data_IF_801803273748
#
_entry.id   IF_801803273748
#
_cell.length_a   1.000
_cell.length_b   1.000
_cell.length_c   1.000
_cell.angle_alpha   90.00
_cell.angle_beta   90.00
_cell.angle_gamma   90.00
#
_symmetry.space_group_name_H-M   'P 1'
#
loop_
_entity.id
_entity.type
_entity.pdbx_description
1 polymer ?
#
# COMPACT_ATOMS: atom_id res chain seq x y z
N UNK A 1 17.51 -22.91 -13.35
CA UNK A 1 16.19 -21.94 -13.15
C UNK A 1 15.28 -22.51 -12.39
N UNK A 2 14.79 -22.14 -11.45
CA UNK A 2 13.68 -22.17 -10.97
C UNK A 2 12.42 -21.92 -12.41
N UNK A 3 11.43 -22.69 -12.46
CA UNK A 3 10.58 -22.30 -13.46
C UNK A 3 9.14 -21.52 -12.64
N UNK A 4 9.24 -20.75 -12.32
CA UNK A 4 8.66 -19.91 -11.49
C UNK A 4 7.55 -19.39 -11.83
N UNK A 5 6.06 -20.84 -11.88
CA UNK A 5 5.15 -19.95 -12.40
C UNK A 5 4.58 -18.68 -11.86
N UNK A 6 3.65 -17.94 -12.96
CA UNK A 6 3.39 -16.77 -12.81
C UNK A 6 1.98 -16.88 -13.61
N UNK A 7 0.88 -15.93 -12.56
CA UNK A 7 -0.52 -15.72 -13.33
C UNK A 7 -0.71 -15.00 -14.43
N UNK A 8 -1.11 -15.65 -15.87
CA UNK A 8 -0.99 -15.26 -16.94
C UNK A 8 -1.20 -13.37 -17.00
N UNK A 9 -2.10 -13.19 -16.16
CA UNK A 9 -2.47 -11.51 -16.13
C UNK A 9 -1.44 -10.82 -15.43
N UNK A 10 -0.16 -11.09 -14.66
CA UNK A 10 0.79 -10.86 -14.29
C UNK A 10 1.78 -10.70 -15.39
N UNK A 11 2.51 -12.11 -15.73
CA UNK A 11 2.84 -12.28 -17.22
C UNK A 11 2.48 -11.05 -17.99
N UNK A 12 1.77 -11.09 -18.70
CA UNK A 12 1.20 -9.97 -19.47
C UNK A 12 1.24 -8.79 -18.98
N UNK A 13 1.38 -8.53 -17.94
CA UNK A 13 1.73 -6.87 -17.53
C UNK A 13 3.07 -6.72 -16.76
N UNK A 14 3.64 -7.64 -16.89
CA UNK A 14 5.43 -7.65 -16.45
C UNK A 14 6.04 -7.38 -18.21
N UNK A 15 5.35 -8.11 -19.21
CA UNK A 15 6.12 -7.87 -20.46
C UNK A 15 5.56 -6.77 -21.16
N UNK A 16 5.16 -6.05 -20.49
CA UNK A 16 4.55 -4.38 -20.85
C UNK A 16 3.59 -4.41 -21.78
N UNK A 17 3.00 -5.35 -22.16
CA UNK A 17 1.48 -5.95 -23.20
C UNK A 17 0.15 -5.43 -22.73
N UNK A 18 0.02 -5.31 -21.26
CA UNK A 18 -1.31 -4.60 -20.99
C UNK A 18 -1.39 -4.44 -19.68
N UNK A 19 -2.73 -3.99 -18.60
CA UNK A 19 -3.11 -4.08 -17.17
C UNK A 19 -3.18 -5.52 -17.04
N UNK A 20 -3.12 -5.53 -15.58
CA UNK A 20 -3.63 -6.90 -15.14
C UNK A 20 -5.17 -7.25 -15.45
N UNK A 21 -5.81 -6.43 -14.97
CA UNK A 21 -7.26 -6.22 -15.90
C UNK A 21 -7.77 -6.31 -16.58
N UNK A 22 -7.02 -5.61 -17.44
CA UNK A 22 -7.15 -5.90 -19.18
C UNK A 22 -6.41 -6.89 -19.41
N UNK A 23 -5.53 -7.67 -19.06
CA UNK A 23 -5.27 -9.01 -19.66
C UNK A 23 -6.74 -10.34 -19.16
N UNK A 24 -7.26 -10.27 -17.69
CA UNK A 24 -8.02 -10.85 -16.92
C UNK A 24 -9.46 -10.13 -18.11
N UNK A 25 -9.71 -9.27 -18.81
CA UNK A 25 -10.81 -8.72 -20.03
C UNK A 25 -10.54 -9.51 -21.40
N UNK A 26 -9.08 -9.68 -21.40
CA UNK A 26 -8.97 -10.47 -22.68
C UNK A 26 -8.86 -11.32 -22.70
N UNK A 27 -8.63 -12.24 -21.86
CA UNK A 27 -9.07 -13.62 -21.27
C UNK A 27 -10.92 -14.18 -21.61
N UNK A 28 -11.28 -13.33 -20.98
CA UNK A 28 -12.72 -13.44 -21.29
C UNK A 28 -13.35 -13.21 -22.33
N UNK A 29 -12.71 -12.57 -23.13
CA UNK A 29 -13.21 -12.20 -24.33
C UNK A 29 -12.33 -13.35 -25.60
N UNK A 30 -11.79 -14.01 -24.84
CA UNK A 30 -11.12 -15.28 -25.72
C UNK A 30 -9.91 -14.96 -27.11
N UNK A 31 -9.64 -13.63 -26.53
CA UNK A 31 -8.54 -13.31 -27.72
C UNK A 31 -6.88 -13.16 -26.98
N UNK A 32 -7.12 -14.07 -25.81
CA UNK A 32 -5.63 -15.03 -25.55
C UNK A 32 -5.91 -16.37 -25.64
N UNK A 33 -4.88 -16.87 -25.91
CA UNK A 33 -4.51 -18.35 -26.21
C UNK A 33 -3.12 -18.36 -25.66
N UNK A 34 -3.37 -19.53 -25.15
CA UNK A 34 -1.66 -20.06 -24.09
C UNK A 34 -2.00 -21.84 -25.08
N UNK A 35 -0.60 -22.22 -26.03
CA UNK A 35 -0.52 -23.19 -26.35
C UNK A 35 -1.59 -23.91 -26.81
N UNK A 36 -1.38 -22.94 -27.91
CA UNK A 36 -2.94 -22.63 -28.67
C UNK A 36 -4.30 -22.91 -28.02
N UNK A 37 -4.50 -23.16 -26.96
CA UNK A 37 -6.09 -23.65 -25.94
C UNK A 37 -6.28 -21.82 -25.76
N UNK A 38 -7.71 -21.34 -25.56
CA UNK A 38 -7.86 -20.60 -24.74
C UNK A 38 -7.36 -20.80 -22.51
N UNK A 39 -6.63 -20.14 -22.29
CA UNK A 39 -6.86 -20.24 -20.54
C UNK A 39 -7.93 -20.14 -19.99
N UNK A 40 -7.96 -20.13 -18.69
CA UNK A 40 -8.98 -19.74 -17.91
C UNK A 40 -8.46 -18.90 -17.01
N UNK A 41 -9.38 -17.91 -16.20
CA UNK A 41 -9.25 -16.74 -15.24
C UNK A 41 -8.17 -17.30 -13.96
N UNK A 42 -6.74 -16.42 -13.53
CA UNK A 42 -5.67 -17.21 -12.87
C UNK A 42 -4.63 -18.50 -13.07
N UNK A 43 -4.71 -18.63 -14.42
CA UNK A 43 -3.96 -19.67 -15.17
C UNK A 43 -2.58 -19.42 -14.98
N UNK A 44 -1.79 -20.32 -14.34
CA UNK A 44 -0.65 -20.06 -14.03
C UNK A 44 0.29 -20.33 -15.79
N UNK A 45 1.88 -19.55 -15.84
CA UNK A 45 2.22 -20.08 -17.26
C UNK A 45 3.88 -19.49 -17.13
N UNK A 46 4.79 -20.11 -17.33
CA UNK A 46 6.09 -19.75 -17.97
C UNK A 46 6.44 -19.76 -18.98
N UNK A 47 7.95 -19.63 -18.55
CA UNK A 47 8.51 -18.67 -19.51
C UNK A 47 8.33 -19.75 -21.24
N UNK A 48 8.10 -20.64 -20.88
CA UNK A 48 8.20 -21.75 -22.05
C UNK A 48 6.81 -22.00 -22.79
N UNK A 49 5.72 -21.70 -21.80
CA UNK A 49 4.37 -21.47 -22.75
C UNK A 49 4.30 -20.26 -23.79
N UNK A 50 3.48 -21.03 -25.39
CA UNK A 50 3.28 -19.89 -26.34
C UNK A 50 2.60 -19.31 -25.99
N UNK A 51 2.42 -17.83 -25.58
CA UNK A 51 1.50 -16.74 -25.11
C UNK A 51 1.18 -16.22 -26.40
N UNK A 52 0.19 -16.16 -26.95
CA UNK A 52 -0.82 -15.56 -28.06
C UNK A 52 -1.57 -14.45 -27.56
N UNK A 53 -1.82 -12.90 -28.10
CA UNK A 53 -2.84 -12.50 -28.00
C UNK A 53 -2.85 -11.57 -29.00
N UNK A 54 -4.22 -12.03 -29.76
CA UNK A 54 -4.88 -11.81 -31.09
C UNK A 54 -3.85 -12.39 -32.19
N UNK A 55 -3.45 -13.88 -31.59
CA UNK A 55 -2.74 -14.97 -32.51
C UNK A 55 -1.41 -13.94 -32.70
N UNK A 56 -0.57 -12.92 -31.98
CA UNK A 56 0.55 -12.26 -32.43
C UNK A 56 1.07 -12.72 -30.99
N UNK A 57 2.73 -13.51 -30.82
CA UNK A 57 2.84 -13.80 -29.91
C UNK A 57 3.71 -13.03 -28.97
N UNK A 58 3.66 -12.94 -27.42
CA UNK A 58 4.27 -12.29 -26.28
C UNK A 58 5.19 -13.37 -26.32
N UNK A 59 6.17 -12.63 -25.86
CA UNK A 59 7.30 -12.97 -24.88
C UNK A 59 8.12 -12.06 -24.36
N UNK A 60 8.68 -12.22 -23.09
CA UNK A 60 9.01 -11.10 -22.46
C UNK A 60 10.36 -10.78 -23.87
N UNK A 61 10.14 -9.19 -23.22
CA UNK A 61 10.91 -8.43 -23.69
C UNK A 61 12.28 -8.15 -22.88
N UNK A 62 13.47 -8.05 -23.36
CA UNK A 62 14.76 -7.38 -22.89
C UNK A 62 14.88 -6.44 -22.48
N UNK A 63 13.79 -5.65 -22.66
CA UNK A 63 13.45 -4.15 -21.79
C UNK A 63 13.86 -3.55 -20.79
N UNK A 64 14.75 -3.05 -20.94
CA UNK A 64 15.61 -2.45 -19.20
C UNK A 64 14.35 -1.90 -18.54
N UNK A 65 14.43 -2.05 -17.29
CA UNK A 65 13.16 -1.59 -15.76
C UNK A 65 13.29 0.27 -16.21
N UNK A 66 12.60 0.64 -16.18
CA UNK A 66 12.42 2.39 -15.63
C UNK A 66 12.71 2.38 -14.64
N UNK A 67 12.90 4.16 -13.92
CA UNK A 67 12.67 4.45 -12.77
C UNK A 67 12.90 5.85 -12.86
N UNK A 68 11.78 6.54 -12.59
CA UNK A 68 11.66 7.89 -12.50
C UNK A 68 11.05 8.62 -11.20
N UNK A 69 12.03 9.75 -11.07
CA UNK A 69 11.55 10.60 -9.94
C UNK A 69 10.72 12.04 -10.61
N UNK A 70 9.22 11.85 -10.39
CA UNK A 70 8.73 12.93 -11.25
C UNK A 70 8.20 13.53 -10.34
N UNK A 71 7.97 15.05 -10.47
CA UNK A 71 7.38 15.98 -9.66
C UNK A 71 6.42 16.42 -10.33
N UNK A 72 4.93 15.44 -9.64
CA UNK A 72 3.68 15.80 -10.08
C UNK A 72 3.28 17.21 -10.23
N UNK A 73 2.47 17.94 -10.65
CA UNK A 73 1.70 19.22 -10.72
C UNK A 73 0.69 18.77 -10.07
N UNK A 74 0.06 20.06 -9.16
CA UNK A 74 -1.66 19.95 -9.37
C UNK A 74 -2.30 19.90 -10.42
N UNK A 75 -3.40 19.31 -10.47
CA UNK A 75 -4.48 19.08 -11.57
C UNK A 75 -4.17 17.70 -12.66
N UNK A 76 -3.10 17.04 -12.18
CA UNK A 76 -2.59 15.90 -12.96
C UNK A 76 -3.20 14.44 -11.62
N UNK A 77 -3.81 13.37 -12.67
CA UNK A 77 -4.57 12.60 -12.12
C UNK A 77 -3.75 11.30 -12.15
N UNK A 78 -3.42 10.78 -10.35
CA UNK A 78 -2.61 9.41 -10.91
C UNK A 78 -3.08 8.44 -10.86
N UNK A 79 -3.34 8.52 -12.37
CA UNK A 79 -4.31 7.01 -13.20
C UNK A 79 -3.69 6.56 -14.57
N UNK A 80 -3.81 5.25 -14.95
CA UNK A 80 -3.44 4.76 -16.23
C UNK A 80 -4.31 4.79 -17.36
N UNK A 81 -5.77 5.50 -16.81
CA UNK A 81 -6.82 5.54 -17.89
C UNK A 81 -6.71 6.57 -18.26
N UNK A 82 -6.51 6.13 -19.88
CA UNK A 82 -6.11 7.10 -21.01
C UNK A 82 -7.96 7.93 -21.35
N UNK A 83 -8.87 6.85 -20.54
CA UNK A 83 -9.97 8.02 -20.82
C UNK A 83 -10.04 9.44 -19.80
N UNK A 84 -9.35 9.50 -19.06
CA UNK A 84 -9.05 10.36 -18.26
C UNK A 84 -8.14 11.97 -18.85
N UNK A 85 -8.39 12.67 -19.52
CA UNK A 85 -7.86 13.72 -19.55
C UNK A 85 -6.26 14.08 -19.27
N UNK A 86 -5.90 14.32 -18.28
CA UNK A 86 -5.06 14.91 -17.37
C UNK A 86 -4.26 14.19 -16.82
N UNK A 87 -4.00 12.40 -17.28
CA UNK A 87 -3.74 11.49 -16.62
C UNK A 87 -2.28 11.72 -16.45
N UNK A 88 -1.94 10.87 -15.29
CA UNK A 88 -0.38 11.52 -15.07
C UNK A 88 0.61 10.28 -16.24
N UNK A 89 0.17 9.15 -16.92
CA UNK A 89 0.94 9.10 -17.95
C UNK A 89 1.22 9.75 -19.39
N UNK A 90 -0.25 10.34 -19.53
CA UNK A 90 0.00 11.04 -20.96
C UNK A 90 0.27 12.46 -20.57
N UNK A 91 0.40 12.80 -19.08
CA UNK A 91 1.25 14.09 -19.09
C UNK A 91 2.77 13.94 -19.25
N UNK A 92 3.57 12.74 -18.96
CA UNK A 92 5.04 12.54 -18.84
C UNK A 92 5.12 12.12 -20.69
N UNK A 93 4.16 11.04 -21.10
CA UNK A 93 4.45 10.90 -22.22
C UNK A 93 5.63 10.04 -22.53
N UNK A 94 6.28 9.48 -21.81
CA UNK A 94 7.36 8.56 -22.00
C UNK A 94 7.28 7.24 -23.02
N UNK A 95 8.64 6.91 -23.72
CA UNK A 95 8.20 6.06 -24.50
C UNK A 95 7.73 4.52 -24.66
N UNK A 96 8.43 4.52 -22.92
CA UNK A 96 7.76 3.05 -22.73
C UNK A 96 6.44 2.94 -21.89
N UNK A 97 5.88 2.02 -21.69
CA UNK A 97 4.82 1.81 -20.56
C UNK A 97 5.21 1.42 -19.46
N UNK A 98 5.32 2.95 -18.73
CA UNK A 98 5.00 3.61 -17.41
C UNK A 98 4.21 3.18 -16.39
N UNK A 99 3.99 2.95 -15.20
CA UNK A 99 2.57 3.73 -14.38
C UNK A 99 3.54 3.63 -13.14
N UNK A 100 2.19 4.60 -12.06
CA UNK A 100 2.53 5.39 -10.95
C UNK A 100 2.97 4.17 -9.73
N UNK A 101 4.12 4.43 -8.81
CA UNK A 101 4.36 3.82 -7.45
C UNK A 101 3.39 4.60 -6.52
N UNK A 102 2.07 4.22 -6.20
CA UNK A 102 0.89 4.87 -5.88
C UNK A 102 0.35 5.36 -6.10
N UNK A 103 -0.23 6.53 -5.08
CA UNK A 103 -0.92 7.67 -5.84
C UNK A 103 -0.72 8.80 -5.32
N UNK A 104 -0.92 10.34 -5.73
CA UNK A 104 -1.52 11.34 -5.21
C UNK A 104 -2.72 12.33 -5.56
N UNK A 105 -3.08 12.65 -5.13
CA UNK A 105 -4.49 13.45 -4.78
C UNK A 105 -4.24 13.99 -6.36
N UNK A 106 -5.26 14.45 -7.20
CA UNK A 106 -5.36 15.58 -8.14
C UNK A 106 -5.04 17.30 -7.00
N UNK A 107 -5.63 17.38 -6.24
CA UNK A 107 -5.23 18.34 -5.63
C UNK A 107 -3.83 18.85 -4.68
N UNK A 108 -2.67 16.98 -5.17
CA UNK A 108 -1.87 17.24 -4.49
C UNK A 108 -0.70 17.40 -5.52
N UNK A 109 0.83 17.50 -5.13
CA UNK A 109 1.98 17.65 -6.01
C UNK A 109 3.16 17.29 -5.39
N UNK A 110 4.24 16.70 -6.03
CA UNK A 110 5.31 16.60 -5.57
C UNK A 110 6.03 14.83 -5.80
N UNK A 111 6.89 14.37 -4.91
CA UNK A 111 7.51 13.51 -5.70
C UNK A 111 6.82 12.27 -6.09
N UNK A 112 6.38 11.40 -7.15
CA UNK A 112 6.37 10.24 -6.99
C UNK A 112 7.18 9.44 -8.24
N UNK A 113 7.16 8.20 -7.53
CA UNK A 113 8.36 7.06 -8.57
C UNK A 113 7.13 6.42 -9.92
N UNK A 114 7.81 6.51 -10.81
CA UNK A 114 7.05 5.81 -12.31
C UNK A 114 7.89 4.90 -12.29
N UNK A 115 7.41 3.59 -12.94
CA UNK A 115 8.05 2.55 -13.58
C UNK A 115 7.40 1.81 -14.24
N UNK A 116 8.36 0.57 -15.04
CA UNK A 116 7.70 -0.13 -15.78
C UNK A 116 7.56 -1.92 -15.09
N UNK A 117 8.72 -1.82 -13.97
CA UNK A 117 8.16 -2.71 -12.89
C UNK A 117 7.75 -2.99 -11.71
N UNK A 118 6.58 -4.11 -12.21
CA UNK A 118 5.74 -4.24 -11.44
C UNK A 118 5.48 -5.01 -10.08
N UNK A 119 6.85 -5.59 -9.85
CA UNK A 119 7.35 -6.50 -8.68
C UNK A 119 7.88 -5.68 -7.58
N UNK A 120 8.72 -4.27 -7.93
CA UNK A 120 9.36 -2.90 -7.23
C UNK A 120 7.79 -2.38 -6.37
N UNK A 121 6.69 -2.26 -7.01
CA UNK A 121 5.75 -1.77 -6.94
C UNK A 121 5.19 -2.03 -5.33
N UNK A 122 4.42 -3.39 -5.39
CA UNK A 122 4.45 -4.14 -3.99
C UNK A 122 5.41 -3.71 -2.97
N UNK A 123 6.41 -3.85 -3.05
CA UNK A 123 7.60 -3.90 -1.74
C UNK A 123 7.61 -2.36 -1.79
N UNK A 124 7.55 -1.24 -2.24
CA UNK A 124 7.41 -0.02 -1.77
C UNK A 124 6.48 0.93 -1.41
N UNK A 125 4.88 -0.24 -1.83
CA UNK A 125 3.64 0.36 -1.07
C UNK A 125 3.19 -0.20 0.63
N UNK A 126 3.94 -1.36 0.80
CA UNK A 126 3.24 -2.02 1.42
C UNK A 126 3.83 -1.79 3.01
N UNK A 127 2.31 -1.34 3.82
CA UNK A 127 2.66 -0.57 4.60
C UNK A 127 3.19 -1.17 6.30
N UNK A 128 3.35 -2.68 6.01
CA UNK A 128 4.35 -3.83 6.65
C UNK A 128 5.71 -3.05 6.65
N UNK A 129 6.08 -2.85 5.76
CA UNK A 129 7.37 -2.45 5.55
C UNK A 129 7.96 -0.92 6.23
N UNK A 130 6.61 -0.35 6.53
CA UNK A 130 6.74 0.65 7.89
C UNK A 130 7.53 2.03 6.69
N UNK A 131 7.90 2.01 4.98
CA UNK A 131 8.11 2.70 4.37
C UNK A 131 8.05 4.27 4.48
N UNK A 132 8.75 4.82 4.69
CA UNK A 132 8.36 6.54 5.02
C UNK A 132 8.55 7.53 3.88
N UNK A 133 7.08 8.39 3.93
CA UNK A 133 7.07 9.64 2.84
C UNK A 133 6.81 10.56 3.45
N UNK A 134 7.46 11.52 3.42
CA UNK A 134 7.77 12.81 3.98
C UNK A 134 6.57 14.23 2.96
N UNK A 135 6.34 14.86 3.95
CA UNK A 135 5.53 16.03 3.24
C UNK A 135 5.53 17.16 3.88
N UNK A 136 5.68 18.41 2.99
CA UNK A 136 5.34 19.56 3.50
C UNK A 136 4.03 19.85 3.11
N UNK A 137 3.02 20.50 4.38
CA UNK A 137 1.72 20.78 4.31
C UNK A 137 1.97 22.39 4.82
N UNK A 138 1.08 22.85 4.01
CA UNK A 138 0.82 24.47 4.20
C UNK A 138 -1.13 24.27 4.64
N UNK A 139 -0.81 25.01 5.84
CA UNK A 139 -2.57 24.79 6.13
C UNK A 139 -3.03 26.66 6.31
N UNK A 140 -4.74 26.68 6.49
CA UNK A 140 -5.07 28.03 6.58
C UNK A 140 -5.10 28.95 8.10
N UNK A 141 -4.49 28.22 8.92
CA UNK A 141 -4.77 28.61 10.47
C UNK A 141 -3.31 28.76 10.96
N UNK A 142 -2.46 29.44 11.99
CA UNK A 142 -1.14 29.41 12.79
C UNK A 142 -1.38 28.06 13.35
N UNK A 143 -0.26 27.20 13.35
CA UNK A 143 0.23 26.42 14.07
C UNK A 143 0.54 26.02 15.39
N UNK A 144 -0.27 25.68 16.43
CA UNK A 144 0.36 25.43 17.79
C UNK A 144 0.75 24.65 17.91
N UNK A 145 1.77 24.36 18.60
CA UNK A 145 2.45 23.49 20.09
C UNK A 145 1.47 21.99 19.81
N UNK A 146 0.40 22.65 20.25
CA UNK A 146 -0.69 21.11 20.61
C UNK A 146 -1.12 20.77 19.42
N UNK A 147 -1.63 21.48 18.33
CA UNK A 147 -1.59 20.66 17.26
C UNK A 147 -0.59 19.93 16.35
N UNK A 148 0.87 20.45 16.53
CA UNK A 148 2.02 19.20 16.33
C UNK A 148 1.71 17.98 17.51
N UNK A 149 1.37 18.04 18.54
CA UNK A 149 1.70 16.89 19.38
C UNK A 149 0.66 15.69 18.89
N UNK A 150 -0.77 16.38 18.97
CA UNK A 150 -2.69 16.00 18.27
C UNK A 150 -2.12 15.44 17.30
N UNK A 151 -1.68 16.20 16.06
CA UNK A 151 -1.40 15.18 14.92
C UNK A 151 -0.85 14.18 14.92
N UNK A 152 0.81 13.95 15.49
CA UNK A 152 1.56 13.07 15.70
C UNK A 152 1.22 11.66 16.43
N UNK A 153 0.19 11.83 17.42
CA UNK A 153 -0.32 10.44 18.31
C UNK A 153 -1.28 9.86 17.94
N UNK A 154 -1.73 9.84 16.49
CA UNK A 154 -3.01 9.54 16.01
C UNK A 154 -3.50 10.53 15.89
N UNK A 155 -4.45 10.12 14.80
CA UNK A 155 -5.78 10.66 14.79
C UNK A 155 -7.21 10.11 13.85
N UNK A 156 -8.19 10.15 14.95
CA UNK A 156 -9.32 9.16 14.49
C UNK A 156 -9.88 9.86 12.91
N UNK A 157 -9.96 9.03 12.18
CA UNK A 157 -10.45 9.31 10.92
C UNK A 157 -10.91 8.10 9.92
N UNK A 158 -11.74 7.86 8.84
CA UNK A 158 -12.15 6.80 8.26
C UNK A 158 -12.55 5.47 9.03
N UNK A 159 -13.23 5.44 10.11
CA UNK A 159 -13.56 4.46 11.14
C UNK A 159 -12.21 3.93 11.71
N UNK A 160 -11.03 4.53 11.52
CA UNK A 160 -9.48 3.75 12.01
C UNK A 160 -9.01 5.25 12.89
N UNK A 161 -7.70 5.12 13.72
CA UNK A 161 -7.07 5.70 13.94
C UNK A 161 -5.41 5.79 13.46
N UNK A 162 -5.35 7.03 12.72
CA UNK A 162 -3.74 6.55 12.00
C UNK A 162 -2.57 6.63 13.02
N UNK A 163 -1.98 5.61 12.63
CA UNK A 163 -0.39 5.88 13.63
C UNK A 163 0.00 6.64 13.55
N UNK A 164 0.73 6.57 14.76
CA UNK A 164 1.88 7.85 14.90
C UNK A 164 2.39 7.91 14.18
N UNK A 165 3.31 9.36 14.19
CA UNK A 165 3.77 9.49 13.19
C UNK A 165 4.53 10.99 13.83
N UNK A 166 5.89 11.58 13.35
CA UNK A 166 6.69 12.90 13.65
C UNK A 166 6.09 13.84 12.59
N UNK A 167 5.70 14.81 13.78
CA UNK A 167 5.37 15.93 12.70
C UNK A 167 6.35 16.86 13.59
N UNK A 168 6.48 18.04 12.76
CA UNK A 168 7.60 19.40 12.94
C UNK A 168 6.78 20.67 12.48
N UNK A 169 6.97 21.77 13.17
CA UNK A 169 6.57 22.86 12.75
C UNK A 169 7.51 23.43 11.67
N UNK A 170 7.53 24.29 10.51
CA UNK A 170 8.54 24.84 10.16
C UNK A 170 8.62 25.83 10.20
N UNK A 171 6.75 26.42 10.01
CA UNK A 171 6.92 28.09 10.08
C UNK A 171 5.35 28.43 10.65
N UNK A 172 4.93 29.63 10.55
CA UNK A 172 3.82 30.10 11.51
C UNK A 172 2.08 29.04 10.91
N UNK A 173 2.51 28.81 9.40
CA UNK A 173 1.71 28.09 8.63
C UNK A 173 1.87 26.90 7.62
N UNK A 174 3.44 26.09 8.24
CA UNK A 174 3.66 24.77 7.44
C UNK A 174 4.35 24.33 8.52
N UNK A 175 3.92 22.83 8.21
CA UNK A 175 4.39 21.69 9.04
C UNK A 175 4.66 20.65 7.94
N UNK A 176 5.88 19.54 8.51
CA UNK A 176 6.66 18.45 7.90
C UNK A 176 5.60 17.40 8.57
N UNK A 177 5.15 16.64 7.89
CA UNK A 177 4.31 15.05 8.19
C UNK A 177 5.62 14.28 7.96
N UNK A 178 5.65 12.79 8.19
CA UNK A 178 6.89 11.81 7.72
C UNK A 178 5.79 10.70 8.29
N UNK A 179 4.76 9.76 7.37
CA UNK A 179 3.99 8.86 7.20
C UNK A 179 4.32 7.56 6.63
N UNK A 180 4.47 6.71 7.42
CA UNK A 180 4.58 5.27 6.70
C UNK A 180 3.21 4.28 6.15
N UNK A 181 1.66 5.12 6.38
CA UNK A 181 0.39 4.59 5.83
C UNK A 181 0.57 5.29 5.02
N UNK A 182 -0.66 5.09 4.28
CA UNK A 182 -1.48 5.93 3.17
C UNK A 182 -2.87 5.34 2.64
N UNK A 183 -3.62 6.00 3.62
CA UNK A 183 -4.49 6.21 3.86
C UNK A 183 -5.53 6.92 2.83
N UNK A 184 -6.95 7.15 2.37
CA UNK A 184 -7.05 8.25 1.21
C UNK A 184 -7.47 9.39 2.31
N UNK A 185 -6.52 10.38 1.40
CA UNK A 185 -6.68 12.18 1.76
C UNK A 185 -6.30 12.29 3.21
N UNK A 186 -5.59 11.34 3.57
CA UNK A 186 -5.07 11.07 5.09
C UNK A 186 -4.57 12.38 5.74
N UNK A 187 -3.57 12.67 4.88
CA UNK A 187 -3.23 14.44 5.99
C UNK A 187 -4.20 15.44 5.86
N UNK A 188 -5.17 15.51 4.85
CA UNK A 188 -5.92 16.53 4.39
C UNK A 188 -6.99 16.09 5.71
N UNK A 189 -8.02 14.86 6.18
CA UNK A 189 -9.16 14.54 6.86
C UNK A 189 -7.91 14.32 8.08
N UNK A 190 -7.07 14.44 8.61
CA UNK A 190 -6.19 14.88 9.90
C UNK A 190 -6.07 16.61 10.30
N UNK A 191 -5.75 17.36 8.91
CA UNK A 191 -6.17 18.45 9.20
C UNK A 191 -7.59 18.75 9.52
N UNK A 192 -8.07 18.09 9.11
CA UNK A 192 -10.09 18.77 9.09
C UNK A 192 -10.40 18.31 10.39
N UNK A 193 -10.06 17.63 10.75
CA UNK A 193 -10.30 17.00 12.56
C UNK A 193 -9.98 17.73 13.40
N UNK A 194 -8.80 18.59 13.33
CA UNK A 194 -8.35 19.68 14.11
C UNK A 194 -9.15 21.29 13.33
N UNK A 195 -9.92 20.77 12.77
CA UNK A 195 -10.55 22.45 12.29
C UNK A 195 -9.31 23.43 11.43
N UNK A 196 -8.53 22.75 10.23
CA UNK A 196 -7.64 22.96 9.63
C UNK A 196 -7.83 22.71 8.55
N UNK A 197 -7.54 23.69 7.43
CA UNK A 197 -7.91 23.16 5.82
C UNK A 197 -6.50 23.26 5.17
N UNK A 198 -5.85 22.10 4.26
CA UNK A 198 -4.45 22.23 3.54
C UNK A 198 -5.08 23.08 1.98
N UNK A 199 -4.02 24.37 1.94
CA UNK A 199 -3.85 24.86 1.34
C UNK A 199 -2.90 24.64 0.02
N UNK A 200 -1.65 23.96 0.67
CA UNK A 200 -0.90 23.10 -0.18
C UNK A 200 -0.57 21.77 0.60
N UNK A 201 -0.31 20.75 -0.62
CA UNK A 201 0.47 19.43 0.14
C UNK A 201 1.06 18.93 -0.63
N UNK A 202 2.86 18.78 -0.24
CA UNK A 202 3.80 18.54 -1.81
C UNK A 202 4.29 17.15 -0.75
N UNK A 203 4.41 16.31 -1.46
CA UNK A 203 5.40 15.06 -1.06
C UNK A 203 6.89 15.31 -1.76
N UNK A 204 7.96 15.64 -0.70
CA UNK A 204 8.85 15.56 -0.90
C UNK A 204 10.11 14.54 -0.70
N UNK A 205 9.73 12.80 0.01
CA UNK A 205 10.66 11.95 -0.05
C UNK A 205 9.88 11.17 0.02
N UNK A 206 10.80 9.91 -0.70
CA UNK A 206 10.20 8.63 -0.81
C UNK A 206 11.42 7.85 -0.13
N UNK A 207 11.12 7.13 0.76
CA UNK A 207 12.41 6.04 1.09
C UNK A 207 13.50 7.23 1.42
N UNK A 208 14.09 7.12 0.27
CA UNK A 208 15.69 7.60 -0.17
C UNK A 208 15.59 8.39 -0.92
N UNK A 209 14.78 8.47 -1.40
CA UNK A 209 14.92 9.50 -3.11
C UNK A 209 13.64 10.43 -2.39
N UNK A 210 14.73 11.66 -2.98
CA UNK A 210 14.18 13.26 -2.48
C UNK A 210 13.57 13.78 -3.73
N UNK A 211 13.03 14.81 -3.81
CA UNK A 211 12.18 15.65 -4.31
C UNK A 211 13.27 16.49 -5.02
N UNK A 212 13.92 16.64 -6.28
CA UNK A 212 15.06 17.56 -6.60
C UNK A 212 14.99 17.89 -8.18
N UNK A 213 13.69 17.59 -8.87
CA UNK A 213 13.01 18.03 -9.93
C UNK A 213 12.19 19.48 -10.27
N UNK A 214 12.10 19.93 -10.63
CA UNK A 214 11.15 21.24 -10.89
C UNK A 214 9.53 20.87 -11.26
N UNK A 215 8.54 21.11 -11.15
CA UNK A 215 7.22 20.54 -11.00
C UNK A 215 6.65 20.87 -12.59
N UNK A 216 6.00 19.57 -12.84
CA UNK A 216 6.37 18.81 -13.89
C UNK A 216 7.18 18.60 -15.08
N UNK A 217 8.04 18.40 -14.13
CA UNK A 217 9.53 17.34 -15.03
C UNK A 217 9.86 16.15 -14.41
N UNK A 218 10.08 15.24 -14.95
CA UNK A 218 11.10 14.33 -14.21
C UNK A 218 12.77 14.03 -14.54
N UNK A 219 13.40 12.88 -13.71
CA UNK A 219 14.72 12.24 -14.02
C UNK A 219 14.46 11.35 -14.04
N UNK A 220 15.51 10.75 -14.45
CA UNK A 220 15.68 9.28 -13.84
C UNK A 220 16.45 8.54 -12.48
N UNK A 221 15.72 7.73 -12.06
CA UNK A 221 16.97 7.44 -10.49
C UNK A 221 17.60 6.70 -10.44
N UNK A 222 18.58 7.39 -9.94
CA UNK A 222 20.68 6.97 -10.08
C UNK A 222 20.16 5.65 -9.74
N UNK A 223 21.64 5.13 -10.25
CA UNK A 223 21.53 3.55 -9.64
C UNK A 223 22.64 3.70 -7.85
N UNK A 224 22.84 4.44 -7.50
CA UNK A 224 22.97 4.61 -6.32
C UNK A 224 21.57 5.06 -5.75
N UNK A 225 21.14 5.32 -5.86
CA UNK A 225 19.82 5.96 -5.21
C UNK A 225 18.91 4.40 -5.10
N UNK A 226 18.68 3.83 -6.78
CA UNK A 226 18.01 2.56 -6.90
C UNK A 226 18.44 1.45 -6.25
N UNK A 227 19.91 1.18 -5.46
CA UNK A 227 20.57 0.35 -5.20
C UNK A 227 19.90 0.54 -3.81
N UNK A 228 20.12 1.59 -3.41
CA UNK A 228 19.92 1.57 -2.02
C UNK A 228 18.35 1.42 -1.50
N UNK A 229 17.55 2.15 -2.44
CA UNK A 229 16.07 1.34 -2.86
C UNK A 229 16.42 0.31 -2.21
N UNK A 230 16.45 -0.42 -3.24
CA UNK A 230 16.40 -2.13 -3.21
C UNK A 230 16.66 -2.98 -2.16
N UNK A 231 18.22 -1.94 -1.08
CA UNK A 231 18.49 -2.90 -0.08
C UNK A 231 17.31 -2.53 0.92
N UNK A 232 16.70 -1.31 1.33
CA UNK A 232 15.44 -0.58 1.70
C UNK A 232 14.46 -1.88 2.03
N UNK A 233 13.91 -2.19 0.76
CA UNK A 233 12.90 -2.92 0.31
C UNK A 233 13.03 -4.42 0.87
N UNK A 234 14.12 -5.17 0.31
CA UNK A 234 14.62 -6.37 0.13
C UNK A 234 14.07 -7.05 1.40
N UNK A 235 13.89 -7.11 2.75
CA UNK A 235 13.11 -7.25 4.00
C UNK A 235 11.62 -7.97 3.95
N UNK A 236 10.87 -7.33 2.47
CA UNK A 236 9.91 -7.89 2.05
C UNK A 236 9.50 -9.08 1.67
N UNK A 237 9.37 -10.25 2.14
CA UNK A 237 9.23 -11.37 1.34
C UNK A 237 8.08 -11.03 0.69
N UNK A 238 7.96 -12.37 -0.78
CA UNK A 238 7.37 -12.15 -2.08
C UNK A 238 6.15 -13.10 -1.19
N UNK A 239 4.99 -12.65 -0.65
CA UNK A 239 3.63 -12.88 -0.14
C UNK A 239 2.77 -12.54 1.05
N UNK A 240 1.83 -12.13 1.42
CA UNK A 240 1.18 -12.23 2.67
C UNK A 240 1.17 -13.94 3.21
N UNK A 241 1.23 -14.94 2.55
CA UNK A 241 1.03 -16.14 2.96
C UNK A 241 1.93 -16.49 3.92
N UNK A 242 3.53 -16.39 3.61
CA UNK A 242 4.55 -16.81 3.87
C UNK A 242 4.61 -16.25 5.14
N UNK A 243 4.40 -15.78 5.66
CA UNK A 243 4.08 -14.53 6.75
C UNK A 243 3.86 -15.68 8.01
N UNK A 244 2.68 -15.83 7.84
CA UNK A 244 2.12 -16.69 9.03
C UNK A 244 2.99 -18.58 9.50
N UNK A 245 3.44 -18.74 8.46
CA UNK A 245 4.02 -20.18 8.65
C UNK A 245 5.76 -20.10 9.31
N UNK A 246 6.81 -18.68 9.92
CA UNK A 246 7.76 -18.57 10.60
C UNK A 246 7.55 -18.20 12.16
N UNK A 247 6.26 -18.11 12.32
CA UNK A 247 6.03 -17.64 13.88
C UNK A 247 5.90 -19.11 14.62
N UNK A 248 5.40 -20.09 13.95
CA UNK A 248 5.10 -21.04 14.92
C UNK A 248 6.30 -22.12 15.02
N UNK A 249 7.40 -21.82 13.76
CA UNK A 249 8.61 -23.14 14.73
C UNK A 249 9.68 -22.29 14.95
N UNK A 250 9.87 -20.93 15.42
CA UNK A 250 10.90 -20.13 16.84
C UNK A 250 10.42 -20.77 18.05
N UNK A 251 10.07 -21.69 18.70
CA UNK A 251 9.27 -22.20 20.28
C UNK A 251 9.85 -23.18 20.25
N UNK A 252 9.96 -24.38 19.37
CA UNK A 252 10.64 -25.58 19.62
C UNK A 252 12.01 -26.13 19.90
N UNK A 253 12.90 -25.16 19.67
CA UNK A 253 13.78 -25.96 19.22
C UNK A 253 15.18 -24.86 20.66
N UNK A 254 14.83 -24.52 21.96
CA UNK A 254 15.93 -24.58 22.95
C UNK A 254 14.87 -25.05 24.52
N UNK A 255 15.13 -26.21 24.88
CA UNK A 255 15.93 -26.74 25.64
C UNK A 255 16.09 -28.64 25.87
N UNK A 256 17.31 -28.87 25.91
CA UNK A 256 17.93 -30.33 25.99
C UNK A 256 19.06 -29.77 25.74
N UNK A 257 20.06 -30.33 26.90
CA UNK A 257 20.54 -31.09 27.69
C UNK A 257 21.13 -30.30 28.65
N UNK A 258 21.03 -30.66 30.26
CA UNK A 258 22.09 -31.24 31.25
C UNK A 258 21.54 -31.07 33.16
N UNK A 259 20.79 -32.40 33.36
CA UNK A 259 21.13 -32.53 34.42
C UNK A 259 21.86 -32.91 35.61
N UNK A 260 21.12 -33.61 36.97
CA UNK A 260 21.46 -33.81 38.09
C UNK A 260 21.05 -32.46 39.46
N UNK A 261 20.35 -33.30 40.28
CA UNK A 261 20.03 -33.98 40.95
C UNK A 261 19.32 -33.18 42.44
N UNK A 262 18.16 -34.24 42.79
CA UNK A 262 17.39 -34.75 44.42
C UNK A 262 16.89 -33.51 44.94
N UNK A 263 16.30 -33.41 45.91
CA UNK A 263 15.01 -34.49 46.80
C UNK A 263 14.28 -33.41 47.51
N UNK A 264 12.74 -34.51 47.35
CA UNK A 264 12.11 -34.21 48.38
C UNK A 264 10.75 -33.65 47.73
N UNK A 265 9.37 -33.24 47.94
CA UNK A 265 8.29 -34.38 48.79
C UNK A 265 7.27 -34.51 48.80
N UNK A 266 6.52 -35.89 48.51
CA UNK A 266 5.05 -36.21 48.14
C UNK A 266 4.02 -35.48 49.25
N UNK A 267 2.79 -35.37 48.40
CA UNK A 267 1.41 -35.21 48.65
C UNK A 267 0.26 -34.91 47.77
N UNK A 268 -0.99 -35.00 47.60
CA UNK A 268 -1.52 -34.90 46.53
C UNK A 268 -2.70 -34.72 46.33
N UNK A 269 -3.32 -34.88 44.87
CA UNK A 269 -4.54 -34.34 44.16
C UNK A 269 -5.73 -34.16 45.37
N UNK A 270 -5.80 -32.88 45.06
CA UNK A 270 -8.13 -33.02 45.20
C UNK A 270 -8.84 -32.23 43.57
N UNK A 271 -9.81 -33.18 43.41
CA UNK A 271 -10.80 -32.76 42.83
C UNK A 271 -11.41 -31.56 42.67
N UNK A 272 -12.13 -30.80 42.18
CA UNK A 272 -13.10 -29.65 42.50
C UNK A 272 -14.02 -29.80 41.64
N UNK A 273 -15.11 -30.46 41.94
CA UNK A 273 -16.38 -30.76 41.54
C UNK A 273 -17.19 -29.15 40.80
N UNK A 274 -17.47 -29.64 39.13
CA UNK A 274 -18.67 -28.40 38.94
C UNK A 274 -19.75 -28.52 39.23
N UNK A 275 -20.52 -28.15 40.16
CA UNK A 275 -21.85 -27.93 40.62
C UNK A 275 -22.18 -26.27 40.48
N UNK A 276 -24.10 -25.89 39.69
CA UNK A 276 -24.50 -24.86 39.21
C UNK A 276 -24.42 -24.06 40.91
N UNK A 277 -24.47 -22.63 39.75
CA UNK A 277 -25.70 -21.95 40.35
C UNK A 277 -26.34 -20.65 39.28
N UNK A 278 -27.41 -21.19 39.17
CA UNK A 278 -28.39 -19.89 38.72
C UNK A 278 -28.14 -18.78 39.37
N UNK A 279 -28.89 -17.25 38.46
CA UNK A 279 -29.51 -16.39 38.31
C UNK A 279 -29.79 -15.46 37.44
N UNK A 280 -31.08 -15.40 36.87
CA UNK A 280 -31.65 -14.74 35.98
C UNK A 280 -31.08 -13.25 36.47
N UNK A 281 -31.06 -12.09 35.47
CA UNK A 281 -31.95 -10.83 35.66
C UNK A 281 -32.38 -10.19 34.19
N UNK A 282 -33.47 -9.99 33.99
CA UNK A 282 -33.79 -9.44 32.58
C UNK A 282 -33.47 -7.98 32.88
N UNK A 283 -33.34 -7.04 31.64
CA UNK A 283 -33.46 -5.56 31.57
C UNK A 283 -33.79 -5.35 30.24
N UNK A 284 -34.13 -4.36 29.94
CA UNK A 284 -35.35 -4.26 28.64
C UNK A 284 -35.20 -3.85 27.60
N UNK A 285 -35.42 -3.58 26.55
CA UNK A 285 -35.95 -3.07 25.38
C UNK A 285 -37.30 -2.61 24.96
N UNK A 286 -37.00 -1.63 24.84
CA UNK A 286 -38.12 -0.17 24.27
C UNK A 286 -37.28 0.52 22.84
N UNK A 287 -37.89 0.11 21.76
CA UNK A 287 -39.20 0.60 21.06
C UNK A 287 -38.85 2.24 20.41
N UNK A 288 -38.19 1.64 19.25
CA UNK A 288 -38.37 2.98 18.15
C UNK A 288 -39.77 3.15 17.78
N UNK A 289 -40.53 4.43 17.58
CA UNK A 289 -41.42 4.77 17.30
C UNK A 289 -41.79 6.14 16.90
N UNK A 290 -42.61 6.41 15.35
CA UNK A 290 -43.17 7.96 15.04
C UNK A 290 -41.96 8.84 14.34
N UNK A 291 -42.26 9.15 13.24
CA UNK A 291 -42.82 9.35 11.61
C UNK A 291 -43.62 10.41 11.67
N UNK A 292 -43.50 11.46 11.08
CA UNK A 292 -43.96 12.81 10.55
C UNK A 292 -44.87 13.62 10.77
N UNK A 293 -45.12 14.30 10.02
CA UNK A 293 -45.60 15.26 9.43
C UNK A 293 -46.73 17.19 10.46
N UNK A 294 -46.60 17.98 10.16
CA UNK A 294 -47.24 19.27 10.19
C UNK A 294 -46.37 19.81 8.91
N UNK A 295 -46.16 20.51 7.67
CA UNK A 295 -47.81 21.19 6.90
C UNK A 295 -47.81 22.85 7.99
N UNK A 296 -47.40 24.24 7.46
CA UNK A 296 -48.47 24.99 7.19
C UNK A 296 -48.45 25.89 8.47
N UNK A 297 -47.48 27.16 8.31
CA UNK A 297 -47.40 28.19 8.22
C UNK A 297 -46.12 28.98 7.66
#
# INVERSE_FOLDING_TARGET
>A
MENQETRLNKYLSEVGFCSRREADRLIEEGRITVNGKSPELGLKVTDADEIRVNGKLIRQTDEDFVYLAFNKPVGIECTTNKKVRDNIVDYINYPKRIFPVGRLDKDSEGLIIMTNDGDIVNKILRQKNNHEKEYIVTVNKPITDRFIQRMGQGVPILDTITKECRVERISRFVFRIFLTQGLNRQIRRMCEYFDYDVVALKRIRIINISLDVPVGQYREITAAELAELNRLIEPSSKTEEASFTQESTNQANSHSTENITQQGERRPKKKFDRERNNSKKAGPTLRNERISRRREN
#
